data_IF_058130045832
#
_entry.id   IF_058130045832
#
_cell.length_a   1.000
_cell.length_b   1.000
_cell.length_c   1.000
_cell.angle_alpha   90.00
_cell.angle_beta   90.00
_cell.angle_gamma   90.00
#
_symmetry.space_group_name_H-M   'P 1'
#
loop_
_entity.id
_entity.type
_entity.pdbx_description
1 polymer ?
#
# COMPACT_ATOMS: atom_id res chain seq x y z
N UNK A 1 -10.56 -15.69 -24.55
CA UNK A 1 -9.51 -16.36 -25.05
C UNK A 1 -8.64 -17.37 -24.70
N UNK A 2 -8.35 -18.69 -25.23
CA UNK A 2 -7.78 -19.42 -24.01
C UNK A 2 -6.28 -19.65 -24.52
N UNK A 3 -5.08 -18.94 -23.92
CA UNK A 3 -3.69 -18.90 -24.15
C UNK A 3 -2.80 -20.19 -23.40
N UNK A 4 -1.97 -20.73 -24.22
CA UNK A 4 -1.49 -21.68 -23.52
C UNK A 4 0.32 -22.13 -23.24
N UNK A 5 0.61 -20.54 -24.00
CA UNK A 5 2.16 -20.04 -23.65
C UNK A 5 2.67 -19.42 -21.95
N UNK A 6 4.01 -19.17 -22.34
CA UNK A 6 4.45 -18.20 -20.96
C UNK A 6 4.64 -16.77 -21.49
N UNK A 7 4.40 -16.23 -20.67
CA UNK A 7 4.63 -14.81 -20.83
C UNK A 7 6.11 -14.69 -20.81
N UNK A 8 6.14 -13.37 -21.76
CA UNK A 8 7.89 -12.86 -21.62
C UNK A 8 7.56 -11.47 -20.81
N UNK A 9 8.80 -11.49 -19.88
CA UNK A 9 8.53 -9.64 -19.52
C UNK A 9 9.47 -8.91 -20.65
N UNK A 10 8.39 -7.73 -20.85
CA UNK A 10 9.13 -6.73 -21.49
C UNK A 10 9.35 -5.44 -20.31
N UNK A 11 10.62 -5.50 -20.39
CA UNK A 11 11.12 -4.13 -19.59
C UNK A 11 10.46 -2.50 -20.27
N UNK A 12 10.17 -2.12 -19.44
CA UNK A 12 9.16 -0.98 -19.06
C UNK A 12 9.40 0.23 -20.30
N UNK A 13 8.67 0.42 -21.49
CA UNK A 13 8.24 2.04 -22.15
C UNK A 13 7.85 2.92 -20.97
N UNK A 14 8.45 3.95 -21.24
CA UNK A 14 7.69 5.16 -20.18
C UNK A 14 6.87 5.68 -20.28
N UNK A 15 5.46 5.33 -19.05
CA UNK A 15 4.42 5.37 -18.65
C UNK A 15 3.14 4.58 -18.12
N UNK A 16 3.76 3.54 -18.04
CA UNK A 16 3.23 2.62 -17.82
C UNK A 16 3.77 1.33 -16.78
N UNK A 17 3.36 1.01 -15.66
CA UNK A 17 3.52 0.15 -14.47
C UNK A 17 5.25 -0.22 -13.78
N UNK A 18 5.09 0.28 -12.44
CA UNK A 18 6.84 0.16 -11.96
C UNK A 18 7.75 -0.75 -12.33
N UNK A 19 7.03 -2.46 -12.84
CA UNK A 19 7.78 -3.43 -12.50
C UNK A 19 7.96 -4.11 -14.06
N UNK A 20 7.67 -3.41 -14.91
CA UNK A 20 7.92 -3.89 -16.49
C UNK A 20 6.51 -4.26 -16.72
N UNK A 21 6.29 -5.26 -17.70
CA UNK A 21 4.93 -5.44 -18.00
C UNK A 21 5.32 -7.00 -18.48
N UNK A 22 4.18 -7.89 -17.68
CA UNK A 22 4.61 -9.45 -18.55
C UNK A 22 3.28 -9.71 -19.57
N UNK A 23 3.77 -9.93 -21.01
CA UNK A 23 3.38 -9.92 -22.43
C UNK A 23 2.78 -11.39 -22.78
N UNK A 24 2.05 -11.60 -22.71
CA UNK A 24 1.71 -12.75 -23.97
C UNK A 24 1.86 -12.90 -25.67
N UNK A 25 1.91 -13.33 -25.86
CA UNK A 25 2.75 -13.46 -27.90
C UNK A 25 1.32 -13.98 -28.13
N UNK A 26 0.69 -13.03 -29.08
CA UNK A 26 -0.40 -13.54 -29.57
C UNK A 26 0.00 -14.04 -31.35
N UNK A 27 -0.55 -14.72 -32.19
CA UNK A 27 0.09 -15.73 -33.00
C UNK A 27 0.28 -14.64 -34.07
N UNK A 28 -0.19 -13.33 -34.31
CA UNK A 28 -0.48 -12.37 -35.17
C UNK A 28 0.67 -11.16 -35.01
N UNK A 29 1.58 -11.52 -33.85
CA UNK A 29 2.68 -11.04 -33.29
C UNK A 29 2.74 -9.41 -32.28
N UNK A 30 0.92 -9.64 -32.10
CA UNK A 30 0.44 -8.73 -30.68
C UNK A 30 1.13 -9.29 -29.54
N UNK A 31 0.61 -9.12 -28.13
CA UNK A 31 0.95 -9.02 -26.98
C UNK A 31 -0.19 -8.64 -26.61
N UNK A 32 -0.52 -8.98 -25.88
CA UNK A 32 -1.35 -8.84 -24.51
C UNK A 32 -1.39 -9.15 -23.38
N UNK A 33 -1.13 -8.22 -22.65
CA UNK A 33 -0.95 -8.08 -21.06
C UNK A 33 -1.17 -8.93 -19.98
N UNK A 34 -0.28 -9.23 -18.95
CA UNK A 34 -0.67 -10.54 -18.18
C UNK A 34 -1.91 -10.16 -17.11
N UNK A 35 -2.47 -8.84 -17.41
CA UNK A 35 -3.24 -8.32 -16.68
C UNK A 35 -4.86 -8.89 -17.41
N UNK A 36 -4.87 -9.14 -18.52
CA UNK A 36 -6.05 -9.30 -19.24
C UNK A 36 -6.20 -11.03 -19.23
N UNK A 37 -4.79 -11.73 -18.88
CA UNK A 37 -4.53 -13.25 -19.10
C UNK A 37 -4.86 -13.93 -17.58
N UNK A 38 -5.61 -15.27 -17.54
CA UNK A 38 -5.96 -15.98 -16.50
C UNK A 38 -5.50 -17.24 -16.78
N UNK A 39 -4.62 -18.04 -15.87
CA UNK A 39 -3.97 -19.02 -16.30
C UNK A 39 -5.16 -19.82 -15.83
N UNK A 40 -5.67 -20.81 -16.90
CA UNK A 40 -6.71 -22.07 -16.48
C UNK A 40 -6.47 -23.87 -16.42
N UNK A 41 -5.23 -23.85 -16.70
CA UNK A 41 -4.62 -24.97 -16.41
C UNK A 41 -2.90 -24.67 -16.92
N UNK A 42 -2.23 -26.25 -16.61
CA UNK A 42 -0.84 -26.31 -16.85
C UNK A 42 -0.02 -26.27 -15.98
N UNK A 43 1.46 -26.00 -15.94
CA UNK A 43 2.36 -25.85 -14.79
C UNK A 43 2.41 -24.40 -14.31
N UNK A 44 2.65 -24.87 -13.06
CA UNK A 44 2.81 -23.02 -12.49
C UNK A 44 4.15 -22.71 -12.37
N UNK A 45 4.29 -21.20 -12.50
CA UNK A 45 6.00 -21.12 -12.88
C UNK A 45 5.83 -19.38 -12.18
N UNK A 46 7.59 -19.35 -12.25
CA UNK A 46 7.82 -18.09 -11.55
C UNK A 46 8.80 -17.26 -12.69
N UNK A 47 8.47 -15.79 -12.44
CA UNK A 47 9.57 -14.67 -13.62
C UNK A 47 10.59 -14.58 -12.96
N UNK A 48 11.78 -14.66 -13.39
CA UNK A 48 13.20 -14.10 -13.29
C UNK A 48 13.49 -12.32 -12.80
N UNK A 49 14.07 -12.08 -12.27
CA UNK A 49 13.70 -10.07 -12.41
C UNK A 49 15.35 -9.99 -13.04
N UNK A 50 16.39 -11.00 -11.81
CA UNK A 50 17.91 -10.65 -12.59
C UNK A 50 18.44 -11.79 -12.73
N UNK A 51 19.50 -11.07 -13.69
CA UNK A 51 20.34 -12.45 -14.21
C UNK A 51 20.68 -13.23 -12.72
N UNK A 52 20.87 -14.40 -13.36
CA UNK A 52 21.43 -15.63 -11.86
C UNK A 52 21.32 -16.77 -12.34
N UNK A 53 21.52 -17.56 -11.29
CA UNK A 53 21.94 -19.01 -11.85
C UNK A 53 20.78 -19.77 -10.49
N UNK A 54 20.65 -21.15 -11.15
CA UNK A 54 20.11 -21.99 -10.41
C UNK A 54 21.13 -22.94 -9.04
N UNK A 55 20.39 -23.19 -7.95
CA UNK A 55 21.12 -23.54 -7.14
C UNK A 55 20.78 -25.16 -6.51
N UNK A 56 21.56 -25.61 -5.81
CA UNK A 56 21.15 -27.25 -5.33
C UNK A 56 20.38 -27.39 -4.33
N UNK A 57 20.11 -28.10 -3.06
CA UNK A 57 19.77 -28.54 -1.81
C UNK A 57 20.80 -28.14 -1.34
N UNK A 58 21.73 -28.11 -1.34
CA UNK A 58 23.08 -27.66 -0.15
C UNK A 58 23.37 -25.63 -0.63
N UNK A 59 22.74 -25.47 -1.51
CA UNK A 59 22.97 -24.04 -1.79
C UNK A 59 24.12 -23.92 -2.92
N UNK A 60 24.63 -25.13 -3.29
CA UNK A 60 25.80 -24.72 -4.90
C UNK A 60 24.97 -24.47 -5.58
N UNK A 61 26.27 -23.35 -6.17
CA UNK A 61 25.72 -22.82 -7.72
C UNK A 61 25.84 -23.85 -8.69
N UNK A 62 24.56 -23.99 -9.69
CA UNK A 62 24.56 -24.83 -10.70
C UNK A 62 25.19 -23.68 -11.90
N UNK A 63 25.73 -24.71 -13.01
CA UNK A 63 26.11 -23.97 -13.83
C UNK A 63 24.86 -23.28 -15.16
N UNK A 64 24.06 -23.78 -15.04
CA UNK A 64 22.50 -23.48 -15.59
C UNK A 64 22.36 -21.69 -14.92
N UNK A 65 22.22 -21.16 -15.96
CA UNK A 65 22.05 -19.63 -15.81
C UNK A 65 20.63 -19.40 -16.12
N UNK A 66 20.06 -18.39 -15.72
CA UNK A 66 18.81 -17.17 -15.24
C UNK A 66 19.53 -16.49 -16.06
N UNK A 67 18.31 -15.92 -16.83
CA UNK A 67 18.28 -14.66 -17.70
C UNK A 67 16.93 -14.06 -16.98
N UNK A 68 17.31 -12.73 -16.70
CA UNK A 68 16.10 -11.52 -16.52
C UNK A 68 15.01 -11.36 -17.05
N UNK A 69 13.53 -12.06 -17.08
CA UNK A 69 12.25 -12.21 -17.80
C UNK A 69 11.78 -13.21 -17.94
N UNK A 70 13.03 -14.73 -17.62
CA UNK A 70 13.12 -15.84 -17.79
C UNK A 70 11.76 -16.51 -16.86
N UNK A 71 11.12 -17.48 -17.11
CA UNK A 71 9.81 -17.71 -16.59
C UNK A 71 10.80 -19.32 -16.33
N UNK A 72 10.13 -19.66 -14.77
CA UNK A 72 10.50 -21.45 -14.55
C UNK A 72 9.21 -22.10 -14.13
N UNK A 73 9.38 -22.88 -14.23
CA UNK A 73 8.13 -24.13 -13.67
C UNK A 73 8.73 -24.69 -12.26
N UNK A 74 8.01 -24.56 -11.37
CA UNK A 74 8.25 -24.79 -9.58
C UNK A 74 7.30 -25.62 -9.29
N UNK A 75 7.80 -25.94 -8.73
CA UNK A 75 7.22 -27.59 -7.77
C UNK A 75 6.63 -26.87 -6.48
N UNK A 76 4.83 -27.19 -6.23
CA UNK A 76 5.10 -27.00 -5.26
C UNK A 76 2.97 -25.93 -5.26
N UNK A 77 2.17 -26.33 -4.51
CA UNK A 77 0.90 -25.60 -4.46
C UNK A 77 0.75 -24.56 -3.57
N UNK A 78 0.28 -23.35 -4.32
CA UNK A 78 0.01 -22.32 -3.59
C UNK A 78 -1.00 -22.45 -2.59
N UNK A 79 -0.64 -21.69 -1.89
CA UNK A 79 -1.60 -21.54 -0.29
C UNK A 79 -2.02 -19.88 0.29
N UNK A 80 -3.47 -19.61 1.05
CA UNK A 80 -3.45 -18.92 1.30
C UNK A 80 -2.62 -18.37 2.32
N UNK A 81 -2.40 -16.77 2.87
CA UNK A 81 -1.83 -16.30 3.61
C UNK A 81 -2.11 -15.00 4.46
N UNK A 82 -2.56 -15.34 5.48
CA UNK A 82 -2.45 -13.43 6.17
C UNK A 82 -0.86 -12.92 6.42
N UNK A 83 0.11 -13.13 6.78
CA UNK A 83 0.80 -12.70 7.63
C UNK A 83 1.99 -13.34 6.89
N UNK A 84 2.39 -13.54 5.28
CA UNK A 84 3.37 -13.96 4.73
C UNK A 84 4.28 -12.84 4.02
N UNK A 85 5.33 -13.07 4.48
CA UNK A 85 6.42 -12.11 4.12
C UNK A 85 6.70 -12.19 2.70
N UNK A 86 6.76 -12.86 1.79
CA UNK A 86 6.43 -13.03 0.13
C UNK A 86 4.97 -13.65 0.12
N UNK A 87 4.57 -12.78 -0.87
CA UNK A 87 2.85 -12.89 -1.07
C UNK A 87 2.75 -12.53 -2.47
N UNK A 88 1.48 -12.70 -3.06
CA UNK A 88 0.94 -12.17 -4.60
C UNK A 88 -0.38 -12.29 -4.11
N UNK A 89 -1.07 -11.24 -5.19
CA UNK A 89 -2.86 -11.29 -4.77
C UNK A 89 -3.36 -11.97 -6.37
N UNK A 90 -4.16 -12.85 -6.16
CA UNK A 90 -4.92 -13.76 -7.14
C UNK A 90 -6.20 -13.72 -6.33
N UNK A 91 -7.06 -13.21 -7.61
CA UNK A 91 -8.59 -12.45 -7.20
C UNK A 91 -8.81 -12.09 -6.07
N UNK A 92 -8.24 -11.07 -5.71
CA UNK A 92 -7.94 -10.03 -4.40
C UNK A 92 -7.47 -11.03 -3.14
N UNK A 93 -7.20 -12.53 -3.23
CA UNK A 93 -6.89 -12.97 -2.14
C UNK A 93 -5.37 -12.46 -1.92
N UNK A 94 -5.06 -12.70 -0.50
CA UNK A 94 -3.32 -12.68 -0.65
C UNK A 94 -3.09 -14.30 -0.38
N UNK A 95 -2.03 -14.85 -1.37
CA UNK A 95 -1.39 -16.19 -1.95
C UNK A 95 -0.17 -16.09 -1.24
N UNK A 96 0.61 -17.11 -1.40
CA UNK A 96 1.90 -17.54 -1.30
C UNK A 96 2.39 -19.20 -1.89
N UNK A 97 3.35 -19.33 -2.39
CA UNK A 97 4.47 -20.59 -2.64
C UNK A 97 5.30 -20.94 -1.43
N UNK A 98 5.43 -22.21 -1.10
CA UNK A 98 5.97 -22.27 -0.30
C UNK A 98 8.05 -22.04 -0.89
N UNK A 99 8.67 -21.35 0.18
CA UNK A 99 10.12 -21.17 0.17
C UNK A 99 11.16 -21.87 1.16
N UNK A 100 12.46 -22.43 0.86
CA UNK A 100 12.70 -22.91 1.85
C UNK A 100 14.43 -22.25 1.95
N UNK A 101 14.67 -22.17 3.14
CA UNK A 101 16.08 -21.78 3.77
C UNK A 101 17.41 -22.41 3.68
N UNK A 102 18.12 -21.73 2.82
CA UNK A 102 19.69 -22.81 2.75
C UNK A 102 20.35 -21.90 3.20
N UNK A 103 21.33 -22.23 4.00
CA UNK A 103 22.47 -21.15 3.95
C UNK A 103 22.17 -19.73 4.95
N UNK A 104 20.72 -19.51 5.32
CA UNK A 104 20.02 -18.40 5.53
C UNK A 104 19.30 -18.17 4.43
N UNK A 105 19.20 -18.23 3.09
CA UNK A 105 18.66 -17.39 2.13
C UNK A 105 17.70 -18.24 1.75
N UNK A 106 16.80 -17.63 0.93
CA UNK A 106 15.51 -18.50 0.73
C UNK A 106 15.69 -18.52 -0.61
N UNK A 107 14.68 -19.49 -0.82
CA UNK A 107 14.65 -20.61 -2.21
C UNK A 107 13.03 -20.63 -2.44
N UNK A 108 13.08 -20.86 -3.79
CA UNK A 108 11.77 -21.58 -4.33
C UNK A 108 12.47 -22.92 -5.25
N UNK A 109 11.45 -24.24 -4.73
CA UNK A 109 12.07 -25.77 -5.15
C UNK A 109 11.39 -25.42 -7.04
N UNK A 110 12.39 -25.63 -7.72
CA UNK A 110 12.05 -26.20 -9.09
C UNK A 110 11.72 -27.48 -9.26
N UNK A 111 11.84 -28.91 -8.68
CA UNK A 111 12.06 -29.47 -8.84
C UNK A 111 13.27 -30.56 -9.42
N UNK A 112 13.70 -31.63 -9.36
CA UNK A 112 15.20 -32.13 -9.62
C UNK A 112 16.29 -31.82 -8.80
N UNK A 113 16.38 -31.47 -7.38
CA UNK A 113 16.97 -30.73 -7.16
C UNK A 113 17.76 -29.65 -6.78
N UNK A 114 16.92 -28.28 -7.95
CA UNK A 114 17.11 -26.99 -8.44
C UNK A 114 15.97 -26.51 -7.75
N UNK A 115 16.88 -25.16 -7.34
CA UNK A 115 16.68 -24.38 -6.76
C UNK A 115 16.38 -23.04 -7.38
N UNK A 116 15.64 -21.93 -7.01
CA UNK A 116 15.98 -20.55 -7.67
C UNK A 116 16.32 -19.58 -6.01
N UNK A 117 16.74 -18.47 -5.82
CA UNK A 117 16.85 -17.67 -4.79
C UNK A 117 15.23 -16.56 -5.05
N UNK A 118 14.67 -16.75 -3.86
CA UNK A 118 13.61 -15.63 -4.17
C UNK A 118 13.52 -14.31 -4.45
N UNK A 119 15.25 -13.91 -3.69
CA UNK A 119 15.53 -12.66 -4.47
C UNK A 119 15.49 -12.35 -5.99
N UNK A 120 15.92 -13.67 -6.57
CA UNK A 120 15.84 -13.42 -8.26
C UNK A 120 14.30 -13.49 -9.25
N UNK A 121 13.31 -13.44 -7.98
CA UNK A 121 12.49 -13.65 -8.79
C UNK A 121 10.73 -12.85 -8.38
N UNK A 122 10.28 -12.53 -9.27
CA UNK A 122 9.39 -10.98 -9.37
C UNK A 122 7.76 -11.39 -9.57
N UNK A 123 7.43 -12.53 -10.08
CA UNK A 123 5.89 -12.43 -10.20
C UNK A 123 6.09 -14.37 -10.35
N UNK A 124 4.54 -14.72 -9.77
CA UNK A 124 4.64 -16.25 -9.80
C UNK A 124 3.09 -16.37 -10.39
N UNK A 125 3.13 -16.68 -11.69
CA UNK A 125 1.94 -17.14 -12.56
C UNK A 125 1.75 -15.63 -12.99
N UNK A 126 2.16 -15.03 -13.03
CA UNK A 126 2.42 -13.70 -13.22
C UNK A 126 1.85 -12.57 -12.57
N UNK A 127 1.31 -13.08 -11.13
CA UNK A 127 1.27 -12.05 -9.96
C UNK A 127 2.13 -11.57 -9.66
N UNK A 128 2.52 -10.72 -9.40
CA UNK A 128 3.58 -9.45 -8.70
C UNK A 128 3.86 -10.28 -7.12
N UNK A 129 5.08 -10.53 -7.22
CA UNK A 129 5.53 -10.92 -5.67
C UNK A 129 6.01 -9.49 -5.04
N UNK A 130 4.97 -9.19 -4.13
CA UNK A 130 4.91 -8.71 -3.12
C UNK A 130 5.96 -8.83 -1.05
N UNK A 131 6.74 -7.74 -0.76
CA UNK A 131 7.09 -8.55 0.39
C UNK A 131 7.10 -7.41 1.43
N UNK A 132 7.05 -7.83 3.10
CA UNK A 132 6.78 -6.83 4.15
C UNK A 132 8.02 -6.76 4.71
N UNK A 133 8.29 -5.09 4.86
CA UNK A 133 9.55 -5.10 5.72
C UNK A 133 10.08 -4.02 4.76
N UNK A 134 10.95 -4.93 3.86
CA UNK A 134 11.63 -3.97 3.25
C UNK A 134 11.86 -4.76 2.05
N UNK A 135 12.14 -3.56 0.62
CA UNK A 135 13.07 -4.34 -0.38
C UNK A 135 13.80 -3.60 -0.71
N UNK A 136 14.91 -3.85 -1.60
CA UNK A 136 15.75 -3.59 -2.79
C UNK A 136 15.20 -3.22 -3.85
N UNK A 137 15.59 -2.16 -4.38
CA UNK A 137 15.64 -1.04 -6.15
C UNK A 137 17.01 -0.11 -6.77
N UNK A 138 16.84 -0.79 -7.89
CA UNK A 138 17.39 0.36 -8.66
C UNK A 138 16.95 1.34 -8.93
N UNK A 139 17.72 2.66 -9.02
CA UNK A 139 17.31 4.41 -9.43
C UNK A 139 17.35 3.48 -11.31
N UNK A 140 16.41 4.24 -11.88
CA UNK A 140 16.12 3.96 -13.24
C UNK A 140 17.03 5.38 -13.97
N UNK A 141 17.04 6.68 -13.51
CA UNK A 141 17.48 7.87 -14.65
C UNK A 141 18.17 8.40 -13.35
N UNK A 142 19.05 9.40 -14.13
CA UNK A 142 19.92 10.22 -13.28
C UNK A 142 19.03 11.84 -12.82
N UNK A 143 19.00 12.05 -11.77
CA UNK A 143 19.08 13.36 -11.61
C UNK A 143 17.14 13.01 -11.10
N UNK A 144 16.85 11.78 -10.49
CA UNK A 144 15.59 11.62 -9.53
C UNK A 144 15.90 12.30 -8.51
N UNK A 145 14.73 13.45 -8.49
CA UNK A 145 14.47 13.74 -7.18
C UNK A 145 13.81 13.03 -5.96
N UNK A 146 14.21 13.14 -4.71
CA UNK A 146 13.68 12.42 -3.52
C UNK A 146 12.52 13.71 -2.79
N UNK A 147 12.08 13.31 -2.44
CA UNK A 147 10.71 14.03 -1.77
C UNK A 147 10.94 14.08 0.15
N UNK A 148 9.98 15.08 0.71
CA UNK A 148 9.89 14.82 2.62
C UNK A 148 8.70 14.98 2.37
N UNK A 149 7.99 14.89 3.75
CA UNK A 149 6.67 15.02 4.16
C UNK A 149 7.09 16.36 4.90
N UNK A 150 6.12 17.09 3.98
CA UNK A 150 6.08 18.47 4.68
C UNK A 150 4.91 18.95 5.12
N UNK A 151 4.25 19.72 6.44
CA UNK A 151 3.53 20.60 6.81
C UNK A 151 3.71 21.76 6.14
N UNK A 152 4.23 22.05 5.24
CA UNK A 152 4.63 23.87 4.61
C UNK A 152 3.93 23.86 3.76
N UNK A 153 3.05 23.43 2.84
CA UNK A 153 2.25 23.57 1.53
C UNK A 153 0.74 23.58 2.28
N UNK A 154 0.50 25.14 2.16
CA UNK A 154 -0.41 25.47 3.13
C UNK A 154 -2.17 25.22 2.23
N UNK A 155 -2.61 23.52 2.39
CA UNK A 155 -3.72 22.99 2.35
C UNK A 155 -3.81 22.02 1.86
N UNK A 156 -2.75 20.76 1.78
CA UNK A 156 -2.94 19.73 1.35
C UNK A 156 -1.80 18.45 1.72
N UNK A 157 -1.96 17.53 2.16
CA UNK A 157 -0.89 16.17 2.46
C UNK A 157 0.04 15.76 1.28
N UNK A 158 0.68 16.96 0.90
CA UNK A 158 1.61 16.86 -0.46
C UNK A 158 2.80 16.67 0.02
N UNK A 159 3.84 15.70 -1.09
CA UNK A 159 5.25 15.50 -1.14
C UNK A 159 5.74 17.14 -0.98
N UNK A 160 6.51 17.50 -0.40
CA UNK A 160 7.47 18.26 -0.73
C UNK A 160 8.71 17.60 -1.63
N UNK A 161 9.34 18.40 -2.64
CA UNK A 161 10.61 18.03 -3.26
C UNK A 161 11.69 18.80 -2.05
N UNK A 162 12.52 17.64 -2.38
CA UNK A 162 14.06 17.70 -1.38
C UNK A 162 14.78 18.23 -2.57
N UNK A 163 16.35 18.55 -1.98
CA UNK A 163 17.73 19.04 -2.15
C UNK A 163 17.97 17.78 -2.92
N UNK A 164 17.80 16.76 -2.30
CA UNK A 164 18.75 15.44 -2.79
C UNK A 164 18.16 14.71 -4.28
N UNK A 165 19.27 14.56 -4.64
CA UNK A 165 18.84 13.62 -6.21
C UNK A 165 19.79 12.45 -6.14
N UNK A 166 19.15 11.43 -6.82
CA UNK A 166 19.37 10.30 -6.60
C UNK A 166 19.93 9.72 -8.69
N UNK A 167 21.25 9.39 -8.56
CA UNK A 167 21.84 8.82 -9.99
C UNK A 167 21.25 7.00 -10.35
N UNK A 168 21.21 7.20 -11.40
CA UNK A 168 20.94 5.78 -12.30
C UNK A 168 22.08 4.98 -11.49
N UNK A 169 21.64 3.70 -11.42
CA UNK A 169 22.04 2.66 -11.38
C UNK A 169 22.12 2.20 -9.66
N UNK A 170 22.28 3.29 -9.00
CA UNK A 170 22.21 3.70 -7.49
C UNK A 170 21.45 2.38 -6.78
N UNK A 171 21.94 1.51 -5.74
CA UNK A 171 21.07 0.36 -5.25
C UNK A 171 20.50 0.77 -3.93
N UNK A 172 19.43 1.00 -3.35
CA UNK A 172 18.93 1.43 -2.18
C UNK A 172 18.32 0.11 -1.58
N UNK A 173 17.90 0.39 -0.45
CA UNK A 173 16.65 -0.57 0.73
C UNK A 173 15.72 0.61 1.11
N UNK A 174 14.57 -0.16 0.64
CA UNK A 174 13.18 1.00 0.56
C UNK A 174 12.41 -0.11 1.92
N UNK A 175 12.12 0.55 2.94
CA UNK A 175 11.06 0.08 4.32
C UNK A 175 9.93 0.46 4.00
N UNK A 176 9.33 1.75 3.45
CA UNK A 176 7.90 1.92 3.70
C UNK A 176 7.59 2.26 1.72
N UNK A 177 5.88 1.97 1.56
CA UNK A 177 5.55 2.64 0.02
C UNK A 177 4.31 3.16 0.79
N UNK A 178 4.00 4.20 -0.15
CA UNK A 178 2.73 4.57 0.52
C UNK A 178 2.03 5.63 -0.95
N UNK A 179 0.86 6.38 -0.90
CA UNK A 179 0.39 7.01 -1.96
C UNK A 179 -0.04 8.14 -1.17
N UNK A 180 -0.53 9.57 -1.84
CA UNK A 180 -0.77 10.41 -1.27
C UNK A 180 -2.40 10.77 -1.89
N UNK A 181 -3.02 11.21 -1.49
CA UNK A 181 -4.38 11.68 -1.94
C UNK A 181 -4.32 12.65 -2.90
N UNK A 182 -3.77 13.91 -2.27
CA UNK A 182 -3.78 15.10 -2.79
C UNK A 182 -3.13 15.65 -3.86
N UNK A 183 -2.71 14.98 -4.53
CA UNK A 183 -1.61 14.71 -5.61
C UNK A 183 -2.80 14.76 -6.71
N UNK A 184 -3.88 15.42 -6.99
CA UNK A 184 -5.08 15.61 -7.98
C UNK A 184 -4.83 16.64 -8.87
N UNK A 185 -3.91 17.61 -8.57
CA UNK A 185 -3.95 19.07 -9.53
C UNK A 185 -3.66 18.81 -10.95
N UNK A 186 -3.54 16.98 -11.31
CA UNK A 186 -3.54 17.00 -12.49
C UNK A 186 -4.71 15.86 -12.80
N UNK A 187 -5.44 15.58 -13.47
CA UNK A 187 -6.32 14.77 -13.71
C UNK A 187 -6.00 13.70 -14.49
N UNK A 188 -5.02 13.85 -14.85
CA UNK A 188 -4.27 12.29 -15.79
C UNK A 188 -3.16 11.47 -14.88
N UNK A 189 -2.65 12.24 -13.49
CA UNK A 189 -1.47 11.63 -12.71
C UNK A 189 -2.23 10.41 -11.65
N UNK A 190 -2.36 9.22 -12.41
CA UNK A 190 -2.61 8.34 -11.28
C UNK A 190 -1.58 8.26 -10.21
N UNK A 191 -2.32 8.39 -8.62
CA UNK A 191 -1.93 7.93 -7.66
C UNK A 191 -0.54 7.33 -7.67
N UNK A 192 1.11 8.28 -7.76
CA UNK A 192 2.04 7.56 -7.93
C UNK A 192 2.38 6.70 -6.33
N UNK A 193 2.97 5.07 -6.40
CA UNK A 193 3.04 4.98 -5.40
C UNK A 193 4.64 5.52 -5.27
N UNK A 194 5.04 5.83 -3.61
CA UNK A 194 6.44 6.22 -3.50
C UNK A 194 7.18 5.35 -2.68
N UNK A 195 8.31 5.23 -2.35
CA UNK A 195 8.79 4.31 -2.01
C UNK A 195 10.04 5.19 -0.53
N UNK A 196 10.15 5.30 0.56
CA UNK A 196 11.05 5.32 1.76
C UNK A 196 12.19 4.44 1.46
N UNK A 197 13.27 5.54 1.26
CA UNK A 197 14.69 4.96 1.50
C UNK A 197 14.85 5.30 3.02
N UNK A 198 15.49 3.52 3.15
CA UNK A 198 15.37 2.92 4.89
C UNK A 198 16.25 3.87 5.74
N UNK A 199 16.21 4.14 6.61
CA UNK A 199 16.96 4.69 7.26
C UNK A 199 16.54 6.29 7.31
N UNK A 200 15.51 6.76 6.34
CA UNK A 200 15.76 8.21 6.30
C UNK A 200 14.05 8.59 6.09
N UNK A 201 13.47 9.79 5.75
CA UNK A 201 12.43 10.26 5.67
C UNK A 201 12.06 10.76 4.07
N UNK A 202 13.39 10.40 3.38
CA UNK A 202 12.95 10.78 1.98
C UNK A 202 12.66 9.47 1.48
N UNK A 203 11.17 10.15 0.03
CA UNK A 203 10.88 9.24 -0.84
C UNK A 203 11.09 9.15 -1.94
N UNK A 204 11.15 8.04 -2.92
CA UNK A 204 10.69 8.36 -4.00
C UNK A 204 9.75 7.78 -4.63
N UNK A 205 9.43 8.37 -5.97
CA UNK A 205 8.63 7.80 -6.89
C UNK A 205 8.83 6.65 -7.65
N UNK A 206 7.96 5.44 -7.47
CA UNK A 206 7.97 4.03 -8.09
C UNK A 206 8.51 4.00 -9.43
N UNK A 207 7.93 5.15 -10.53
CA UNK A 207 8.48 5.09 -11.96
C UNK A 207 9.76 5.48 -12.08
N UNK A 208 10.73 5.91 -10.45
CA UNK A 208 12.25 6.00 -10.92
C UNK A 208 12.67 5.27 -10.66
N UNK A 209 12.24 3.60 -10.20
CA UNK A 209 12.74 2.96 -9.55
C UNK A 209 12.63 1.31 -10.30
N UNK A 210 13.58 0.62 -10.66
CA UNK A 210 13.57 -0.76 -10.74
C UNK A 210 13.55 -1.64 -9.52
N UNK A 211 12.50 -1.92 -9.13
CA UNK A 211 12.24 -2.75 -7.73
C UNK A 211 11.89 -4.41 -7.61
N UNK A 212 13.31 -4.91 -6.67
CA UNK A 212 12.93 -6.28 -6.60
C UNK A 212 11.75 -7.06 -6.39
N UNK A 213 10.78 -6.39 -5.58
CA UNK A 213 9.71 -6.33 -4.92
C UNK A 213 8.76 -5.42 -4.93
N UNK A 214 7.24 -5.31 -4.64
CA UNK A 214 6.51 -4.44 -4.12
C UNK A 214 6.57 -4.64 -2.65
N UNK A 215 6.31 -3.19 -1.97
CA UNK A 215 6.05 -3.12 -1.07
C UNK A 215 4.39 -3.05 -0.70
N UNK A 216 3.42 -3.55 0.26
CA UNK A 216 2.12 -2.96 0.59
C UNK A 216 2.21 -1.81 0.81
N UNK A 217 1.23 -1.02 -0.46
CA UNK A 217 1.03 0.25 -0.39
C UNK A 217 -0.17 0.78 1.14
N UNK A 218 0.55 2.32 1.53
CA UNK A 218 -0.37 2.39 2.39
C UNK A 218 -0.84 4.17 2.03
N UNK A 219 -2.25 4.60 2.20
CA UNK A 219 -2.65 6.05 2.14
C UNK A 219 -1.40 6.54 3.19
N UNK A 220 -0.65 7.69 2.64
CA UNK A 220 0.44 8.33 3.98
C UNK A 220 -0.18 8.79 5.16
N UNK A 221 -1.93 9.11 5.09
CA UNK A 221 -2.44 9.83 5.87
C UNK A 221 -2.56 8.78 6.68
N UNK A 222 -2.78 7.60 6.62
CA UNK A 222 -3.21 6.64 7.38
C UNK A 222 -1.68 6.28 7.95
N UNK A 223 -0.74 6.77 7.92
CA UNK A 223 0.37 6.18 8.76
C UNK A 223 0.79 7.51 9.81
N UNK A 224 -0.10 8.47 9.94
CA UNK A 224 0.40 9.69 10.67
C UNK A 224 -1.17 10.11 11.46
N UNK A 225 -2.72 9.75 11.22
CA UNK A 225 -3.68 10.19 11.52
C UNK A 225 -4.52 9.13 11.35
N UNK A 226 -5.56 9.19 12.34
CA UNK A 226 -6.71 8.18 12.73
C UNK A 226 -8.11 8.86 11.71
N UNK A 227 -8.91 8.57 11.20
CA UNK A 227 -9.70 8.77 10.30
C UNK A 227 -10.87 7.53 10.59
N UNK A 228 -12.26 8.57 10.18
CA UNK A 228 -13.38 7.79 10.47
C UNK A 228 -14.77 7.72 9.19
N UNK A 229 -15.34 7.03 8.25
CA UNK A 229 -15.87 6.88 7.71
C UNK A 229 -17.54 6.45 8.56
N UNK A 230 -18.37 7.09 8.24
CA UNK A 230 -19.43 6.97 8.89
C UNK A 230 -20.38 6.24 8.04
N UNK A 231 -21.52 5.97 9.15
CA UNK A 231 -22.65 5.15 8.42
C UNK A 231 -24.11 6.09 7.69
N UNK A 232 -23.81 7.28 8.30
CA UNK A 232 -24.48 8.36 8.50
C UNK A 232 -24.36 9.96 8.59
N UNK A 233 -24.76 10.68 8.56
CA UNK A 233 -25.15 11.90 9.06
C UNK A 233 -25.04 11.82 10.28
N UNK A 234 -24.45 11.36 11.44
CA UNK A 234 -24.04 11.90 12.99
C UNK A 234 -24.83 12.74 14.07
N UNK A 235 -25.15 12.79 14.55
CA UNK A 235 -25.23 13.71 15.82
C UNK A 235 -23.64 13.70 16.82
N UNK A 236 -23.40 14.96 16.92
CA UNK A 236 -22.46 15.10 17.67
C UNK A 236 -22.49 15.56 19.47
N UNK A 237 -21.67 15.08 20.61
CA UNK A 237 -22.20 15.04 21.45
C UNK A 237 -20.87 16.06 22.12
N UNK A 238 -21.05 16.54 23.08
CA UNK A 238 -20.18 17.32 23.97
C UNK A 238 -19.21 16.11 24.87
N UNK A 239 -18.55 16.93 25.50
CA UNK A 239 -17.26 16.05 26.69
C UNK A 239 -18.59 15.76 28.08
N UNK A 240 -19.58 16.30 28.37
CA UNK A 240 -20.49 15.70 29.43
C UNK A 240 -21.19 14.78 28.85
N UNK A 241 -21.16 13.87 27.23
CA UNK A 241 -22.16 12.94 26.74
C UNK A 241 -23.65 13.69 26.52
N UNK A 242 -23.38 14.46 26.12
CA UNK A 242 -25.01 15.46 25.98
C UNK A 242 -25.00 15.68 24.37
N UNK A 243 -26.03 15.37 23.37
CA UNK A 243 -26.15 15.63 22.61
C UNK A 243 -26.21 17.15 22.06
N UNK A 244 -25.42 17.64 20.93
CA UNK A 244 -25.80 18.99 20.51
C UNK A 244 -26.84 19.02 19.63
N UNK A 245 -27.23 20.16 18.89
CA UNK A 245 -27.72 20.25 17.71
C UNK A 245 -27.49 20.12 16.29
N UNK A 246 -25.69 19.71 16.26
CA UNK A 246 -24.60 20.14 15.41
C UNK A 246 -24.86 18.62 14.63
N UNK A 247 -24.58 18.50 13.43
CA UNK A 247 -24.88 16.62 12.98
C UNK A 247 -23.11 16.85 11.82
N UNK A 248 -22.81 15.67 12.17
CA UNK A 248 -20.94 15.45 11.70
C UNK A 248 -21.27 14.92 10.10
N UNK A 249 -21.23 15.96 8.77
CA UNK A 249 -21.50 15.01 7.97
C UNK A 249 -20.28 14.21 7.54
N UNK A 250 -21.23 12.92 6.34
CA UNK A 250 -20.40 11.79 6.20
C UNK A 250 -18.84 11.77 5.82
N UNK A 251 -18.17 13.07 5.37
CA UNK A 251 -16.94 13.38 4.94
C UNK A 251 -16.78 15.01 4.82
N UNK A 252 -16.30 15.37 4.67
CA UNK A 252 -15.65 17.14 4.77
C UNK A 252 -15.27 17.21 3.58
N UNK A 253 -15.42 18.38 3.08
CA UNK A 253 -14.81 19.14 2.04
C UNK A 253 -13.57 19.74 2.40
N UNK A 254 -12.52 19.59 1.01
CA UNK A 254 -11.34 19.40 1.58
C UNK A 254 -10.81 20.87 0.50
N UNK A 255 -11.31 20.76 -0.63
CA UNK A 255 -11.32 21.36 -1.90
C UNK A 255 -12.04 21.62 -2.85
N UNK A 256 -11.93 22.82 -3.59
CA UNK A 256 -13.31 22.76 -5.00
C UNK A 256 -11.77 22.63 -5.86
N UNK A 257 -12.11 21.89 -7.31
CA UNK A 257 -10.99 22.22 -7.91
C UNK A 257 -12.14 22.08 -9.21
N UNK A 258 -12.48 23.32 -9.90
CA UNK A 258 -13.21 23.10 -11.21
C UNK A 258 -14.38 22.52 -10.88
N UNK A 259 -15.31 23.09 -9.99
CA UNK A 259 -16.54 22.71 -10.16
C UNK A 259 -16.56 21.83 -9.20
N UNK A 260 -15.78 20.58 -8.59
CA UNK A 260 -15.77 18.86 -7.89
C UNK A 260 -15.42 19.50 -6.86
N UNK A 261 -16.51 19.11 -5.82
CA UNK A 261 -16.38 19.45 -4.04
C UNK A 261 -14.90 17.77 -3.78
N UNK A 262 -14.41 17.99 -3.76
CA UNK A 262 -13.40 16.86 -3.19
C UNK A 262 -13.49 17.12 -1.78
N UNK A 263 -13.99 15.53 -1.42
CA UNK A 263 -14.13 15.16 0.20
C UNK A 263 -13.19 14.46 0.55
N UNK A 264 -12.74 14.38 2.12
CA UNK A 264 -12.50 13.34 2.56
C UNK A 264 -12.96 13.05 4.53
N UNK A 265 -12.71 11.83 4.35
CA UNK A 265 -12.49 11.04 5.97
C UNK A 265 -12.65 11.89 6.80
N UNK A 266 -13.60 11.78 8.02
CA UNK A 266 -13.46 12.75 9.30
C UNK A 266 -12.16 12.47 10.40
N UNK A 267 -11.06 13.35 10.95
CA UNK A 267 -10.23 13.20 11.60
C UNK A 267 -10.69 13.22 13.11
N UNK A 268 -9.96 11.87 13.79
CA UNK A 268 -10.45 11.41 15.11
C UNK A 268 -8.63 11.40 15.63
N UNK A 269 -9.06 11.71 17.06
CA UNK A 269 -7.37 11.94 17.50
C UNK A 269 -7.72 10.79 19.24
N UNK A 270 -8.88 10.90 19.81
CA UNK A 270 -9.15 10.09 20.63
C UNK A 270 -10.70 9.29 20.94
N UNK A 271 -10.00 7.94 21.76
CA UNK A 271 -10.83 6.90 21.82
C UNK A 271 -11.42 7.04 23.31
N UNK A 272 -12.87 7.99 23.67
CA UNK A 272 -12.70 7.76 25.38
C UNK A 272 -14.58 7.13 25.31
N UNK A 273 -14.76 6.98 26.79
CA UNK A 273 -16.10 6.95 27.76
C UNK A 273 -16.56 7.97 28.18
N UNK A 274 -17.58 8.74 27.57
CA UNK A 274 -18.58 9.23 28.12
C UNK A 274 -19.68 8.83 28.40
N UNK A 275 -19.93 9.08 29.74
CA UNK A 275 -21.30 9.00 30.08
C UNK A 275 -22.46 9.77 29.49
N UNK A 276 -23.52 9.05 29.14
CA UNK A 276 -24.58 9.65 28.55
C UNK A 276 -25.86 10.31 28.91
N UNK A 277 -26.50 10.68 29.84
CA UNK A 277 -26.82 11.46 30.69
C UNK A 277 -28.66 10.48 30.16
N UNK A 278 -29.18 10.87 29.04
CA UNK A 278 -29.86 10.46 28.36
C UNK A 278 -30.30 9.06 28.55
N UNK A 279 -29.04 8.40 28.34
CA UNK A 279 -29.42 6.87 28.47
C UNK A 279 -29.19 5.85 29.42
N UNK A 280 -28.43 6.98 30.58
CA UNK A 280 -28.08 6.20 32.10
C UNK A 280 -27.00 5.48 32.06
N UNK A 281 -26.14 5.26 30.88
CA UNK A 281 -25.07 4.69 30.33
C UNK A 281 -23.38 5.25 30.17
N UNK A 282 -22.44 4.58 30.28
CA UNK A 282 -21.15 4.89 29.61
C UNK A 282 -21.31 4.38 28.23
N UNK A 283 -20.72 5.35 27.28
CA UNK A 283 -20.84 4.78 25.74
C UNK A 283 -19.69 5.14 24.98
N UNK A 284 -19.24 4.55 24.76
CA UNK A 284 -17.50 4.57 24.02
C UNK A 284 -17.86 5.47 22.47
N UNK A 285 -17.05 6.90 22.63
CA UNK A 285 -16.25 7.70 21.23
C UNK A 285 -15.48 8.20 20.81
N UNK A 286 -15.69 8.30 19.59
CA UNK A 286 -14.22 9.15 19.40
C UNK A 286 -14.50 10.74 19.55
N UNK A 287 -13.01 11.09 19.79
CA UNK A 287 -13.36 13.10 19.91
C UNK A 287 -13.20 13.10 18.08
N UNK A 288 -13.66 14.31 17.32
CA UNK A 288 -13.37 14.17 16.31
C UNK A 288 -12.52 15.85 15.94
N UNK A 289 -11.47 15.53 15.58
CA UNK A 289 -10.77 16.66 15.05
C UNK A 289 -11.27 16.90 13.70
N UNK A 290 -10.77 18.45 13.42
CA UNK A 290 -11.13 19.14 11.76
C UNK A 290 -10.31 20.16 11.55
N UNK A 291 -10.15 19.75 10.00
CA UNK A 291 -9.47 21.62 9.85
C UNK A 291 -10.83 22.91 9.27
N UNK A 292 -9.57 24.03 9.28
CA UNK A 292 -11.20 24.87 9.14
C UNK A 292 -11.34 24.52 7.90
N UNK A 293 -12.98 25.51 7.56
CA UNK A 293 -13.97 25.28 6.19
C UNK A 293 -13.05 26.60 5.85
N UNK A 294 -12.88 26.34 4.47
CA UNK A 294 -12.12 27.59 3.78
C UNK A 294 -12.68 28.69 3.34
N UNK A 295 -13.50 28.49 3.70
CA UNK A 295 -14.80 30.18 3.73
C UNK A 295 -15.30 30.64 5.31
N UNK A 296 -14.93 29.98 6.06
CA UNK A 296 -15.23 30.93 7.61
C UNK A 296 -14.06 30.28 8.72
N UNK A 297 -13.26 29.85 7.92
CA UNK A 297 -11.79 29.66 9.29
C UNK A 297 -12.86 29.32 10.20
N UNK A 298 -13.68 28.93 11.05
CA UNK A 298 -14.43 28.12 11.73
C UNK A 298 -14.73 26.76 11.75
N UNK A 299 -14.06 26.19 12.58
CA UNK A 299 -14.60 25.01 13.45
C UNK A 299 -14.89 25.74 15.05
N UNK A 300 -16.07 25.70 15.54
CA UNK A 300 -16.61 25.84 16.10
C UNK A 300 -16.56 25.06 17.81
N UNK A 301 -15.41 23.81 17.91
CA UNK A 301 -15.08 23.10 18.92
C UNK A 301 -15.38 22.42 18.58
N UNK A 302 -14.56 20.67 18.10
CA UNK A 302 -14.68 19.62 19.32
C UNK A 302 -15.39 19.13 19.59
N UNK A 303 -15.76 17.74 18.73
CA UNK A 303 -16.97 17.03 19.81
C UNK A 303 -17.04 15.36 19.45
N UNK A 304 -17.64 14.85 19.80
CA UNK A 304 -17.65 13.57 20.09
C UNK A 304 -18.72 12.61 19.46
N UNK A 305 -18.32 11.78 18.39
CA UNK A 305 -19.09 10.51 17.57
C UNK A 305 -19.12 9.50 18.48
N UNK A 306 -20.29 8.85 18.84
CA UNK A 306 -20.03 7.21 18.91
C UNK A 306 -19.60 6.58 18.20
N UNK A 307 -18.83 5.62 18.57
CA UNK A 307 -17.81 4.60 17.70
C UNK A 307 -19.35 3.73 17.00
N UNK A 308 -20.55 3.43 17.75
CA UNK A 308 -21.02 3.09 16.73
C UNK A 308 -22.03 3.27 15.69
N UNK A 309 -21.67 4.27 15.51
CA UNK A 309 -21.63 5.19 14.13
C UNK A 309 -20.82 5.02 12.84
N UNK A 310 -19.41 4.57 13.41
CA UNK A 310 -18.57 4.39 12.14
C UNK A 310 -19.05 3.13 11.25
N UNK A 311 -18.51 3.37 10.06
CA UNK A 311 -18.59 2.21 9.53
C UNK A 311 -17.41 1.38 8.93
N UNK A 312 -16.66 2.40 8.75
CA UNK A 312 -15.17 1.98 9.18
C UNK A 312 -13.89 3.04 9.42
N UNK A 313 -13.08 2.15 10.23
CA UNK A 313 -11.95 3.19 11.02
C UNK A 313 -10.97 3.02 9.96
N UNK A 314 -9.49 3.88 10.02
CA UNK A 314 -8.50 4.07 9.18
C UNK A 314 -7.46 4.74 10.14
N UNK A 315 -6.31 4.06 9.51
CA UNK A 315 -4.99 5.08 10.14
C UNK A 315 -4.49 4.71 11.03
N UNK A 316 -4.12 5.09 12.38
CA UNK A 316 -3.45 4.94 14.01
C UNK A 316 -4.06 4.86 14.58
N UNK A 317 -4.57 3.03 15.21
CA UNK A 317 -5.57 2.68 16.17
C UNK A 317 -5.42 3.29 17.23
N UNK A 318 -6.54 3.85 17.70
CA UNK A 318 -6.78 4.47 18.90
C UNK A 318 -7.42 3.49 20.09
N UNK A 319 -6.94 3.64 21.39
CA UNK A 319 -7.11 3.01 22.25
C UNK A 319 -7.91 3.98 23.52
N UNK A 320 -9.17 3.35 24.41
CA UNK A 320 -9.92 4.06 24.73
C UNK A 320 -8.99 4.33 26.23
N UNK A 321 -8.94 6.19 26.39
CA UNK A 321 -7.79 6.64 27.28
C UNK A 321 -8.68 6.39 29.05
N UNK A 322 -9.84 5.94 28.73
CA UNK A 322 -10.35 6.04 30.16
C UNK A 322 -11.37 4.75 30.09
N UNK A 323 -12.28 4.03 31.07
CA UNK A 323 -13.00 2.72 31.07
C UNK A 323 -14.34 3.72 31.47
N UNK A 324 -15.33 3.05 30.99
CA UNK A 324 -16.95 3.11 31.35
C UNK A 324 -16.88 3.14 32.75
N UNK A 325 -16.21 2.56 34.00
CA UNK A 325 -16.69 2.69 34.85
C UNK A 325 -16.15 4.09 35.82
N UNK A 326 -14.65 4.88 34.61
CA UNK A 326 -14.35 6.06 35.29
C UNK A 326 -15.36 7.37 34.74
N UNK A 327 -15.95 6.81 33.39
CA UNK A 327 -16.50 7.86 32.81
C UNK A 327 -17.81 8.14 33.57
N UNK A 328 -18.67 7.12 34.37
CA UNK A 328 -19.58 7.28 35.34
C UNK A 328 -19.75 7.61 36.89
N UNK A 329 -18.38 8.04 37.17
CA UNK A 329 -17.11 8.57 38.15
C UNK A 329 -17.35 10.80 38.12
N UNK A 330 -17.47 11.08 36.89
CA UNK A 330 -17.46 12.10 36.60
C UNK A 330 -19.25 12.96 36.33
N UNK A 331 -20.08 12.20 36.47
CA UNK A 331 -20.87 12.80 37.03
C UNK A 331 -21.30 13.35 38.52
#
# INVERSE_FOLDING_TARGET
>A
MKYYGTPKYKPFDPGSYYFGELQYNLDNGETLSSDYVKQISGKNWITAINNGHLYNAKGKRLSTKIKRGQTLAYSGKIKSTKNGKYYFYENNKKKRIPYYKIKGRKYYKLGRNRYVKVADVIAVNGNYLMTTGETTGVVKNNNVRTFINSSDYSNDSTMAPSDKYLKKGQKLTFDQAVTFVSQLDDFDHNPYDYYRIKGTHLFVSADNLNLSKALPVHEFEDLYSSRVELKAKTPIYNAMGEKTDQLLPLNHEVAVVEETSMADLNHVDEEVYLWVPSENKAELFYHVIGYPNSNTNELKDYGYIKTSEVKKFRGLKLEPINTAAEAKAYI
#
